data_IF_304657860833
#
_entry.id   IF_304657860833
#
_cell.length_a   1.000
_cell.length_b   1.000
_cell.length_c   1.000
_cell.angle_alpha   90.00
_cell.angle_beta   90.00
_cell.angle_gamma   90.00
#
_symmetry.space_group_name_H-M   'P 1'
#
loop_
_entity.id
_entity.type
_entity.pdbx_description
1 polymer ?
#
# COMPACT_ATOMS: atom_id res chain seq x y z
N UNK A 1 -30.33 9.99 -31.09
CA UNK A 1 -29.35 10.45 -30.05
C UNK A 1 -27.98 9.79 -30.35
N UNK A 2 -26.98 10.14 -30.90
CA UNK A 2 -26.07 9.19 -30.85
C UNK A 2 -25.20 8.74 -30.18
N UNK A 3 -25.52 7.14 -29.61
CA UNK A 3 -24.46 6.44 -28.52
C UNK A 3 -23.29 6.92 -28.32
N UNK A 4 -22.72 7.46 -28.02
CA UNK A 4 -21.22 8.23 -28.38
C UNK A 4 -20.25 6.34 -27.40
N UNK A 5 -19.99 5.23 -28.33
CA UNK A 5 -19.14 4.30 -27.86
C UNK A 5 -18.20 4.79 -26.81
N UNK A 6 -17.72 4.43 -25.47
CA UNK A 6 -16.55 4.58 -24.45
C UNK A 6 -15.57 3.45 -25.20
N UNK A 7 -14.19 4.03 -25.77
CA UNK A 7 -13.45 3.27 -25.91
C UNK A 7 -13.00 2.69 -24.53
N UNK A 8 -12.94 1.44 -24.69
CA UNK A 8 -12.36 0.55 -23.27
C UNK A 8 -11.01 0.33 -23.42
N UNK A 9 -9.94 1.06 -22.65
CA UNK A 9 -8.83 0.15 -22.28
C UNK A 9 -8.51 -1.02 -21.27
N UNK A 10 -7.38 -1.50 -22.14
CA UNK A 10 -7.05 -2.61 -20.35
C UNK A 10 -6.59 -2.04 -19.43
N UNK A 11 -6.56 -2.86 -18.54
CA UNK A 11 -5.49 -2.20 -17.48
C UNK A 11 -3.93 -2.19 -17.86
N UNK A 12 -4.04 -3.44 -18.18
CA UNK A 12 -1.83 -3.26 -18.38
C UNK A 12 -1.92 -2.10 -19.26
N UNK A 13 -2.91 -2.29 -20.47
CA UNK A 13 -2.26 -0.76 -21.93
C UNK A 13 -1.97 0.33 -20.60
N UNK A 14 -2.75 0.57 -19.72
CA UNK A 14 -2.98 2.15 -18.95
C UNK A 14 -1.94 1.98 -18.27
N UNK A 15 -1.08 1.36 -17.79
CA UNK A 15 -0.16 1.22 -16.86
C UNK A 15 1.46 1.37 -17.71
N UNK A 16 1.22 0.62 -18.63
CA UNK A 16 2.55 0.84 -19.86
C UNK A 16 2.63 2.32 -20.26
N UNK A 17 0.98 2.84 -20.81
CA UNK A 17 1.15 4.31 -20.98
C UNK A 17 1.81 5.20 -20.30
N UNK A 18 1.54 4.80 -19.01
CA UNK A 18 2.05 5.94 -17.66
C UNK A 18 3.44 5.58 -17.25
N UNK A 19 4.17 4.17 -17.87
CA UNK A 19 5.22 3.86 -17.38
C UNK A 19 6.58 4.72 -18.32
N UNK A 20 5.66 4.64 -20.03
CA UNK A 20 6.40 5.36 -20.94
C UNK A 20 6.05 6.77 -20.94
N UNK A 21 5.09 7.50 -20.33
CA UNK A 21 5.64 9.10 -19.98
C UNK A 21 6.11 9.58 -18.12
N UNK A 22 6.42 8.38 -17.46
CA UNK A 22 7.71 7.87 -16.28
C UNK A 22 9.05 8.06 -16.76
N UNK A 23 9.09 6.98 -17.94
CA UNK A 23 10.80 6.93 -18.64
C UNK A 23 10.89 7.75 -19.31
N UNK A 24 10.13 8.26 -20.19
CA UNK A 24 10.18 9.17 -21.50
C UNK A 24 10.11 10.46 -21.37
N UNK A 25 11.14 11.38 -21.88
CA UNK A 25 11.05 13.01 -21.87
C UNK A 25 10.26 13.27 -22.67
N UNK A 26 9.16 12.43 -23.43
CA UNK A 26 8.17 12.95 -24.64
C UNK A 26 7.18 13.56 -24.05
N UNK A 27 6.63 14.34 -23.92
CA UNK A 27 5.41 15.21 -23.92
C UNK A 27 4.23 14.31 -24.30
N UNK A 28 3.17 14.60 -23.68
CA UNK A 28 2.01 13.98 -23.44
C UNK A 28 1.41 13.59 -24.90
N UNK A 29 1.20 15.19 -25.30
CA UNK A 29 0.93 14.83 -27.15
C UNK A 29 1.49 14.16 -27.96
N UNK A 30 2.89 13.83 -28.03
CA UNK A 30 3.66 13.31 -28.87
C UNK A 30 3.25 11.57 -28.32
N UNK A 31 3.22 11.41 -27.13
CA UNK A 31 2.64 9.79 -26.95
C UNK A 31 1.60 9.46 -27.46
N UNK A 32 0.40 10.68 -27.22
CA UNK A 32 -0.88 10.47 -27.58
C UNK A 32 -0.85 10.04 -28.84
N UNK A 33 -0.47 10.76 -29.87
CA UNK A 33 0.04 11.01 -31.17
C UNK A 33 0.48 9.50 -31.88
N UNK A 34 1.58 8.85 -31.06
CA UNK A 34 2.00 8.04 -31.33
C UNK A 34 1.13 6.63 -31.28
N UNK A 35 0.38 6.76 -29.93
CA UNK A 35 -0.46 5.63 -29.56
C UNK A 35 -1.93 5.57 -30.03
N UNK A 36 -2.00 6.65 -31.38
CA UNK A 36 -3.74 6.97 -31.55
C UNK A 36 -4.39 7.22 -30.71
N UNK A 37 -4.15 7.66 -29.61
CA UNK A 37 -4.96 7.92 -28.50
C UNK A 37 -5.90 9.80 -28.15
N UNK A 38 -6.58 9.74 -27.60
CA UNK A 38 -6.87 11.19 -27.13
C UNK A 38 -5.91 11.22 -25.93
N UNK A 39 -4.87 12.65 -26.01
CA UNK A 39 -4.29 13.31 -24.87
C UNK A 39 -4.92 13.43 -23.45
N UNK A 40 -5.99 13.62 -23.69
CA UNK A 40 -7.05 13.78 -22.83
C UNK A 40 -7.45 13.30 -21.68
N UNK A 41 -7.44 11.48 -22.29
CA UNK A 41 -7.19 10.59 -21.58
C UNK A 41 -5.70 9.99 -20.92
N UNK A 42 -5.00 10.31 -21.73
CA UNK A 42 -3.35 9.62 -20.93
C UNK A 42 -3.43 11.16 -19.42
N UNK A 43 -4.09 12.04 -19.90
CA UNK A 43 -3.89 13.33 -18.76
C UNK A 43 -4.88 12.77 -17.23
N UNK A 44 -5.98 12.48 -18.02
CA UNK A 44 -6.90 11.88 -16.82
C UNK A 44 -6.18 10.54 -16.09
N UNK A 45 -5.37 9.66 -16.76
CA UNK A 45 -5.03 8.45 -16.05
C UNK A 45 -3.94 8.89 -15.04
N UNK A 46 -2.82 9.96 -16.67
CA UNK A 46 -1.67 10.70 -14.98
C UNK A 46 -1.93 11.44 -14.51
N UNK A 47 -2.75 11.64 -13.74
CA UNK A 47 -3.70 12.84 -12.67
C UNK A 47 -4.29 11.45 -11.66
N UNK A 48 -5.00 10.13 -12.12
CA UNK A 48 -5.68 9.23 -11.53
C UNK A 48 -4.49 8.61 -10.72
N UNK A 49 -3.25 8.25 -11.45
CA UNK A 49 -1.94 7.72 -11.08
C UNK A 49 -1.66 8.23 -9.53
N UNK A 50 -1.10 9.70 -9.90
CA UNK A 50 -0.47 10.39 -9.16
C UNK A 50 -1.27 10.81 -7.92
N UNK A 51 -3.40 10.94 -7.95
CA UNK A 51 -3.77 10.71 -6.73
C UNK A 51 -3.53 9.71 -6.14
N UNK A 52 -3.69 8.38 -6.33
CA UNK A 52 -3.78 6.89 -6.13
C UNK A 52 -2.93 7.06 -5.38
N UNK A 53 -1.47 7.07 -6.04
CA UNK A 53 -0.32 7.43 -5.06
C UNK A 53 -0.05 7.92 -3.71
N UNK A 54 -0.58 9.40 -3.62
CA UNK A 54 -0.78 9.88 -2.36
C UNK A 54 -1.66 9.19 -1.42
N UNK A 55 -2.79 8.38 -1.73
CA UNK A 55 -3.34 7.72 -1.21
C UNK A 55 -2.94 6.64 -0.51
N UNK A 56 -2.08 5.96 -1.21
CA UNK A 56 -1.53 4.33 -1.30
C UNK A 56 -0.30 4.85 0.00
N UNK A 57 0.57 6.11 -0.61
CA UNK A 57 1.40 6.38 0.48
C UNK A 57 0.90 6.91 1.90
N UNK A 58 0.00 7.14 2.15
CA UNK A 58 -0.31 7.52 3.30
C UNK A 58 -1.08 6.39 4.18
N UNK A 59 -2.01 5.24 3.03
CA UNK A 59 -1.78 4.09 4.12
C UNK A 59 -0.92 2.98 4.12
N UNK A 60 -0.14 3.16 3.56
CA UNK A 60 1.90 2.59 3.43
C UNK A 60 2.06 2.95 4.98
N UNK A 61 2.02 4.41 5.21
CA UNK A 61 2.24 4.79 6.87
C UNK A 61 1.31 4.49 7.82
N UNK A 62 0.39 4.61 7.78
CA UNK A 62 -0.53 4.34 9.18
C UNK A 62 -0.45 2.54 9.34
N UNK A 63 -0.42 1.79 7.78
CA UNK A 63 -0.20 0.09 8.56
C UNK A 63 1.03 -0.11 9.06
N UNK A 64 2.69 0.60 8.56
CA UNK A 64 3.41 0.97 9.44
C UNK A 64 3.23 1.12 10.87
N UNK A 65 2.44 2.26 10.79
CA UNK A 65 2.35 2.52 12.59
C UNK A 65 1.72 1.37 13.67
N UNK A 66 0.79 0.74 12.87
CA UNK A 66 -0.16 -0.59 13.23
C UNK A 66 0.62 -1.34 13.95
N UNK A 67 1.62 -1.89 12.59
CA UNK A 67 2.66 -2.91 13.44
C UNK A 67 3.48 -2.28 13.97
N UNK A 68 4.13 -1.20 14.29
CA UNK A 68 4.50 -1.25 15.34
C UNK A 68 4.16 -0.98 16.79
N UNK A 69 3.15 -0.44 17.19
CA UNK A 69 2.16 -0.44 17.94
C UNK A 69 1.77 -2.39 18.18
N UNK A 70 1.54 -2.72 17.20
CA UNK A 70 1.15 -4.18 17.85
C UNK A 70 2.41 -4.75 18.48
N UNK A 71 3.79 -4.94 17.88
CA UNK A 71 5.11 -5.57 17.74
C UNK A 71 5.15 -5.07 19.30
N UNK A 72 4.77 -3.62 19.72
CA UNK A 72 5.54 -3.31 21.52
C UNK A 72 4.21 -4.12 22.01
N UNK A 73 3.05 -4.29 22.12
CA UNK A 73 1.69 -4.93 22.84
C UNK A 73 2.58 -6.01 22.56
N UNK A 74 2.97 -6.70 22.04
CA UNK A 74 2.94 -8.41 21.92
C UNK A 74 4.38 -8.48 22.74
N UNK A 75 5.49 -7.52 22.57
CA UNK A 75 6.61 -7.49 23.71
C UNK A 75 5.94 -7.48 25.11
N UNK A 76 5.26 -6.23 25.83
CA UNK A 76 4.82 -6.36 26.82
C UNK A 76 4.02 -7.43 27.47
N UNK A 77 3.32 -7.62 26.52
CA UNK A 77 2.14 -9.52 27.03
C UNK A 77 3.32 -10.53 27.24
N UNK A 78 4.47 -10.42 26.49
CA UNK A 78 5.40 -12.01 26.75
C UNK A 78 6.04 -11.84 27.97
N UNK A 79 6.44 -10.27 28.15
CA UNK A 79 7.01 -9.83 29.30
C UNK A 79 6.71 -10.25 30.69
N UNK A 80 5.53 -9.97 30.78
CA UNK A 80 3.76 -10.22 31.80
C UNK A 80 3.76 -11.64 32.11
N UNK A 81 3.90 -12.53 30.42
CA UNK A 81 3.69 -14.09 30.89
C UNK A 81 4.73 -14.56 31.74
N UNK A 82 6.25 -14.20 31.01
CA UNK A 82 7.19 -14.85 31.66
C UNK A 82 7.08 -14.19 33.18
N UNK A 83 6.93 -13.08 33.33
CA UNK A 83 7.13 -12.71 34.95
C UNK A 83 6.22 -14.14 35.72
N UNK A 84 5.03 -13.92 35.30
CA UNK A 84 3.89 -14.36 36.13
C UNK A 84 4.63 -15.95 36.03
N UNK A 85 5.18 -16.42 34.99
CA UNK A 85 6.02 -17.85 34.68
C UNK A 85 6.27 -18.01 35.58
N UNK A 86 7.33 -17.03 35.53
CA UNK A 86 8.90 -16.89 37.04
C UNK A 86 8.16 -16.53 38.42
N UNK A 87 7.36 -16.16 38.49
CA UNK A 87 6.59 -16.05 40.01
C UNK A 87 6.03 -17.42 40.83
N UNK A 88 5.53 -18.21 39.30
CA UNK A 88 4.67 -19.59 39.77
C UNK A 88 5.58 -20.71 40.23
N UNK A 89 6.78 -20.99 39.47
CA UNK A 89 7.93 -21.34 39.54
C UNK A 89 8.83 -21.43 41.02
N UNK A 90 8.46 -20.14 41.52
CA UNK A 90 9.40 -19.98 42.79
C UNK A 90 8.43 -20.44 43.81
N UNK A 91 7.25 -20.13 43.91
CA UNK A 91 5.97 -20.04 45.08
C UNK A 91 6.03 -21.96 45.05
N UNK A 92 6.06 -22.45 43.47
CA UNK A 92 5.84 -23.83 43.19
C UNK A 92 6.58 -24.94 44.14
N UNK A 93 8.43 -23.85 44.36
CA UNK A 93 9.09 -24.63 44.76
C UNK A 93 9.31 -24.90 46.05
N UNK A 94 8.80 -23.37 46.98
CA UNK A 94 8.30 -23.66 47.97
C UNK A 94 7.14 -24.57 48.74
N UNK A 95 6.00 -24.50 48.14
CA UNK A 95 4.78 -25.35 48.53
C UNK A 95 5.51 -26.94 48.91
N UNK A 96 6.90 -27.38 48.23
CA UNK A 96 7.01 -29.05 48.62
C UNK A 96 7.88 -29.12 49.49
N UNK A 97 8.32 -28.43 50.40
CA UNK A 97 8.47 -28.32 51.48
C UNK A 97 7.93 -28.92 52.88
N UNK A 98 6.92 -29.97 52.53
CA UNK A 98 6.06 -30.68 54.27
C UNK A 98 6.26 -32.12 53.83
#
# INVERSE_FOLDING_TARGET
MEVKIRRKYSKEFKEDVLNILKTSDKPVTVIAEELGMAATIIYRWYKKSKYNTSKESEKQTDKDKELRELRAKLADVTEERDILKKAVSIFSKQGNSK
#
